data_IF_568156490217
#
_entry.id   IF_568156490217
#
_cell.length_a   1.000
_cell.length_b   1.000
_cell.length_c   1.000
_cell.angle_alpha   90.00
_cell.angle_beta   90.00
_cell.angle_gamma   90.00
#
_symmetry.space_group_name_H-M   'P 1'
#
loop_
_entity.id
_entity.type
_entity.pdbx_description
1 polymer ?
#
# COMPACT_ATOMS: atom_id res chain seq x y z
N UNK A 1 1.80 -30.64 -62.86
CA UNK A 1 0.62 -29.62 -62.27
C UNK A 1 1.39 -29.72 -61.30
N UNK A 2 1.93 -27.88 -61.25
CA UNK A 2 2.42 -27.25 -60.32
C UNK A 2 1.59 -26.00 -60.44
N UNK A 3 0.88 -24.75 -58.97
CA UNK A 3 0.94 -23.77 -58.62
C UNK A 3 0.70 -22.49 -59.62
N UNK A 4 -0.31 -21.65 -59.25
CA UNK A 4 0.27 -19.95 -59.37
C UNK A 4 -1.01 -19.41 -58.18
N UNK A 5 -0.57 -18.57 -57.98
CA UNK A 5 -0.26 -17.59 -56.77
C UNK A 5 -1.27 -15.89 -57.35
N UNK A 6 -2.13 -16.03 -56.65
CA UNK A 6 -2.59 -14.37 -57.02
C UNK A 6 -2.34 -13.33 -55.95
N UNK A 7 -1.90 -12.23 -56.18
CA UNK A 7 -1.49 -11.17 -55.06
C UNK A 7 -3.27 -9.88 -55.61
N UNK A 8 -3.29 -9.67 -54.43
CA UNK A 8 -4.57 -8.46 -54.23
C UNK A 8 -3.79 -7.39 -53.71
N UNK A 9 -3.97 -6.34 -54.59
CA UNK A 9 -3.59 -4.75 -54.13
C UNK A 9 -4.05 -3.95 -52.74
N UNK A 10 -2.56 -3.49 -52.40
CA UNK A 10 -2.72 -2.46 -50.89
C UNK A 10 -3.49 -1.17 -51.85
N UNK A 11 -4.79 -0.71 -51.06
CA UNK A 11 -5.24 0.39 -51.16
C UNK A 11 -4.84 1.05 -49.89
N UNK A 12 -4.09 2.09 -50.53
CA UNK A 12 -3.75 2.97 -49.27
C UNK A 12 -5.32 3.97 -48.95
N UNK A 13 -5.59 4.08 -47.61
CA UNK A 13 -6.44 5.35 -46.75
C UNK A 13 -5.80 5.84 -46.66
N UNK A 14 -6.20 7.37 -47.24
CA UNK A 14 -5.67 8.51 -46.83
C UNK A 14 -5.97 9.16 -45.04
N UNK A 15 -5.43 9.03 -44.45
CA UNK A 15 -5.74 10.04 -43.20
C UNK A 15 -6.10 11.02 -43.02
N UNK A 16 -7.35 11.47 -42.13
CA UNK A 16 -7.48 13.12 -42.40
C UNK A 16 -6.46 14.13 -41.39
N UNK A 17 -6.46 15.15 -41.56
CA UNK A 17 -5.86 15.88 -40.51
C UNK A 17 -5.71 16.05 -39.22
N UNK A 18 -6.92 15.37 -38.50
CA UNK A 18 -7.31 15.89 -37.46
C UNK A 18 -6.18 15.13 -35.64
N UNK A 19 -5.49 14.96 -36.32
CA UNK A 19 -4.39 13.80 -35.13
C UNK A 19 -4.24 14.71 -34.30
N UNK A 20 -3.48 15.54 -34.49
CA UNK A 20 -3.04 16.41 -33.31
C UNK A 20 -3.51 16.93 -32.31
N UNK A 21 -4.63 17.56 -32.57
CA UNK A 21 -5.83 18.25 -31.70
C UNK A 21 -6.85 17.28 -30.86
N UNK A 22 -6.95 16.46 -30.73
CA UNK A 22 -7.14 15.17 -30.29
C UNK A 22 -6.12 14.69 -29.23
N UNK A 23 -5.27 14.69 -29.04
CA UNK A 23 -4.51 14.34 -28.03
C UNK A 23 -3.87 15.02 -26.73
N UNK A 24 -3.72 16.48 -27.12
CA UNK A 24 -3.45 17.66 -26.43
C UNK A 24 -5.57 17.30 -25.27
N UNK A 25 -6.25 17.52 -26.05
CA UNK A 25 -7.55 17.71 -25.26
C UNK A 25 -7.90 16.30 -24.41
N UNK A 26 -7.69 14.86 -24.74
CA UNK A 26 -7.65 14.42 -23.79
C UNK A 26 -6.39 13.85 -22.58
N UNK A 27 -5.22 14.84 -22.97
CA UNK A 27 -4.43 15.22 -21.67
C UNK A 27 -4.88 15.81 -20.98
N UNK A 28 -5.59 17.05 -20.86
CA UNK A 28 -5.77 18.36 -20.08
C UNK A 28 -7.35 17.55 -19.41
N UNK A 29 -8.44 17.00 -20.05
CA UNK A 29 -9.36 16.31 -19.70
C UNK A 29 -8.74 14.85 -18.73
N UNK A 30 -7.92 14.38 -18.51
CA UNK A 30 -7.23 13.57 -17.83
C UNK A 30 -6.24 13.86 -16.57
N UNK A 31 -5.95 15.58 -16.84
CA UNK A 31 -5.36 15.65 -15.44
C UNK A 31 -6.06 16.41 -14.73
N UNK A 32 -7.41 17.11 -15.60
CA UNK A 32 -8.23 17.76 -14.40
C UNK A 32 -9.52 16.75 -13.77
N UNK A 33 -9.59 15.78 -14.03
CA UNK A 33 -10.02 14.47 -14.00
C UNK A 33 -9.46 14.17 -12.65
N UNK A 34 -7.52 13.56 -12.82
CA UNK A 34 -6.93 12.86 -11.64
C UNK A 34 -6.82 13.95 -10.74
N UNK A 35 -6.74 15.03 -10.43
CA UNK A 35 -6.63 15.91 -9.53
C UNK A 35 -8.31 16.30 -8.72
N UNK A 36 -8.89 16.24 -9.85
CA UNK A 36 -10.37 16.92 -8.72
C UNK A 36 -11.15 15.65 -8.31
N UNK A 37 -11.07 14.22 -8.77
CA UNK A 37 -11.40 13.23 -8.54
C UNK A 37 -10.75 12.38 -7.84
N UNK A 38 -9.71 11.76 -8.84
CA UNK A 38 -8.82 10.17 -8.13
C UNK A 38 -8.16 10.76 -6.65
N UNK A 39 -6.99 12.05 -7.04
CA UNK A 39 -5.91 12.19 -6.21
C UNK A 39 -6.92 12.67 -4.41
N UNK A 40 -7.58 13.14 -4.73
CA UNK A 40 -8.29 13.05 -3.19
C UNK A 40 -9.19 12.30 -2.46
N UNK A 41 -9.66 10.88 -3.42
CA UNK A 41 -10.08 9.92 -3.03
C UNK A 41 -8.88 9.07 -2.36
N UNK A 42 -7.56 9.61 -2.70
CA UNK A 42 -6.36 8.53 -1.92
C UNK A 42 -5.93 9.53 -0.94
N UNK A 43 -5.69 9.34 0.09
CA UNK A 43 -5.45 9.40 1.20
C UNK A 43 -3.13 9.08 0.65
N UNK A 44 -3.53 10.29 -0.13
CA UNK A 44 -0.85 10.04 -0.13
C UNK A 44 -0.45 10.98 0.88
N UNK A 45 -0.91 12.38 1.11
CA UNK A 45 -0.45 13.09 1.88
C UNK A 45 -1.57 14.85 2.41
N UNK A 46 -1.07 15.06 3.93
CA UNK A 46 -1.90 15.67 4.23
C UNK A 46 -2.00 17.01 3.70
N UNK A 47 -0.31 17.49 3.49
CA UNK A 47 -0.20 19.02 2.67
C UNK A 47 -0.50 18.89 1.65
N UNK A 48 -1.86 18.69 0.59
CA UNK A 48 -2.21 18.60 -0.31
C UNK A 48 -1.97 19.93 -1.13
N UNK A 49 -1.78 20.61 -1.17
CA UNK A 49 -1.79 21.90 -1.79
C UNK A 49 -0.41 21.94 -2.91
N UNK A 50 0.86 22.40 -1.42
CA UNK A 50 2.18 22.56 -1.93
C UNK A 50 2.95 21.52 -3.13
N UNK A 51 2.44 19.82 -2.68
CA UNK A 51 2.35 18.98 -3.46
C UNK A 51 1.99 18.80 -4.39
N UNK A 52 0.88 18.98 -4.69
CA UNK A 52 0.11 19.06 -6.16
C UNK A 52 0.63 19.99 -6.96
N UNK A 53 1.04 21.10 -6.64
CA UNK A 53 1.23 22.33 -7.25
C UNK A 53 2.54 21.46 -8.02
N UNK A 54 3.49 21.61 -6.94
CA UNK A 54 4.80 20.76 -7.77
C UNK A 54 4.59 19.68 -8.52
N UNK A 55 3.36 18.72 -8.26
CA UNK A 55 3.17 17.50 -9.65
C UNK A 55 3.13 17.91 -10.67
N UNK A 56 1.90 19.13 -10.65
CA UNK A 56 1.64 19.85 -12.05
C UNK A 56 2.66 20.26 -12.37
N UNK A 57 4.02 20.90 -12.36
CA UNK A 57 5.22 21.04 -12.84
C UNK A 57 5.88 20.12 -13.26
N UNK A 58 6.08 19.03 -12.97
CA UNK A 58 6.58 18.04 -13.29
C UNK A 58 6.03 17.17 -14.30
N UNK A 59 4.63 17.45 -14.23
CA UNK A 59 3.94 16.73 -15.47
C UNK A 59 4.33 16.84 -16.88
N UNK A 60 4.41 18.64 -16.81
CA UNK A 60 4.56 19.16 -17.85
C UNK A 60 6.36 18.81 -18.26
N UNK A 61 6.85 18.35 -17.35
CA UNK A 61 8.79 18.13 -17.56
C UNK A 61 8.79 16.94 -17.93
N UNK A 62 8.06 15.89 -17.31
CA UNK A 62 8.13 14.51 -17.63
C UNK A 62 7.17 13.91 -18.16
N UNK A 63 7.71 13.08 -19.77
CA UNK A 63 6.57 12.25 -20.63
C UNK A 63 5.80 11.37 -19.78
N UNK A 64 7.25 10.46 -18.99
CA UNK A 64 6.78 9.54 -18.02
C UNK A 64 5.65 9.72 -17.36
N UNK A 65 5.86 10.44 -16.45
CA UNK A 65 5.15 10.68 -15.21
C UNK A 65 3.24 11.57 -16.21
N UNK A 66 3.25 11.95 -16.85
CA UNK A 66 2.11 12.80 -17.50
C UNK A 66 1.79 11.63 -18.05
N UNK A 67 1.75 10.76 -18.67
CA UNK A 67 1.69 9.51 -19.50
C UNK A 67 1.22 8.17 -18.43
N UNK A 68 1.40 8.39 -17.04
CA UNK A 68 1.38 8.05 -15.83
C UNK A 68 -0.10 8.05 -15.01
N UNK A 69 -0.11 9.32 -15.23
CA UNK A 69 -1.38 9.94 -14.64
C UNK A 69 -2.78 10.00 -15.73
N UNK A 70 -2.36 10.36 -17.25
CA UNK A 70 -3.45 9.94 -18.05
C UNK A 70 -3.91 8.16 -17.74
N UNK A 71 -2.95 7.52 -17.57
CA UNK A 71 -3.17 6.22 -18.06
C UNK A 71 -4.34 5.73 -16.73
N UNK A 72 -4.08 6.53 -15.49
CA UNK A 72 -4.76 6.33 -13.91
C UNK A 72 -6.49 6.80 -14.36
N UNK A 73 -6.00 8.25 -15.14
CA UNK A 73 -7.02 9.11 -15.18
C UNK A 73 -8.38 8.66 -16.12
N UNK A 74 -7.79 7.82 -17.01
CA UNK A 74 -8.32 7.32 -18.24
C UNK A 74 -9.26 5.46 -18.07
N UNK A 75 -8.58 4.99 -16.99
CA UNK A 75 -8.99 3.89 -16.84
C UNK A 75 -10.00 4.46 -15.29
N UNK A 76 -9.78 5.13 -14.57
CA UNK A 76 -10.71 4.90 -13.59
C UNK A 76 -12.15 5.74 -14.27
N UNK A 77 -11.70 6.50 -14.76
CA UNK A 77 -12.89 7.14 -15.77
C UNK A 77 -14.20 6.07 -16.27
N UNK A 78 -13.38 5.03 -16.98
CA UNK A 78 -13.75 3.80 -17.48
C UNK A 78 -14.38 3.00 -16.46
N UNK A 79 -14.01 2.64 -15.64
CA UNK A 79 -14.37 1.61 -14.73
C UNK A 79 -16.10 2.85 -13.80
N UNK A 80 -16.18 4.06 -13.79
CA UNK A 80 -16.48 4.51 -13.03
C UNK A 80 -17.60 4.85 -14.47
N UNK A 81 -17.57 4.95 -15.51
CA UNK A 81 -18.30 5.06 -16.71
C UNK A 81 -18.68 3.71 -17.33
N UNK A 82 -18.61 2.45 -16.99
CA UNK A 82 -19.05 1.06 -17.27
C UNK A 82 -20.46 0.80 -16.11
N UNK A 83 -20.11 2.11 -14.75
CA UNK A 83 -21.26 1.27 -13.70
C UNK A 83 -22.48 2.29 -14.25
N UNK A 84 -22.52 3.02 -15.69
CA UNK A 84 -23.35 4.22 -15.89
C UNK A 84 -24.12 4.17 -17.22
N UNK A 85 -23.46 2.72 -17.84
CA UNK A 85 -24.56 2.32 -19.05
C UNK A 85 -23.82 2.27 -20.23
N UNK A 86 -22.38 2.90 -20.71
CA UNK A 86 -21.73 2.98 -22.09
C UNK A 86 -20.46 2.52 -22.44
N UNK A 87 -20.93 1.24 -23.18
CA UNK A 87 -19.94 0.42 -23.47
C UNK A 87 -18.72 1.22 -24.64
N UNK A 88 -19.44 1.71 -25.54
CA UNK A 88 -18.57 2.14 -26.72
C UNK A 88 -17.59 3.58 -26.14
N UNK A 89 -17.77 4.06 -25.31
CA UNK A 89 -16.80 5.32 -24.72
C UNK A 89 -16.31 4.89 -23.86
N UNK A 90 -16.55 3.27 -22.96
CA UNK A 90 -15.52 2.24 -22.09
C UNK A 90 -14.61 2.07 -22.66
N UNK A 91 -14.58 1.23 -23.62
CA UNK A 91 -14.20 0.45 -24.45
C UNK A 91 -12.82 1.48 -25.11
N UNK A 92 -12.92 2.58 -25.75
CA UNK A 92 -11.45 3.75 -26.46
C UNK A 92 -11.14 4.21 -25.38
N UNK A 93 -11.97 4.69 -24.01
CA UNK A 93 -11.15 4.92 -22.91
C UNK A 93 -10.07 4.02 -21.84
N UNK A 94 -10.53 2.86 -22.30
CA UNK A 94 -9.55 1.59 -21.78
C UNK A 94 -8.64 1.16 -22.58
N UNK A 95 -8.55 1.71 -23.76
CA UNK A 95 -7.45 1.67 -24.89
C UNK A 95 -7.06 2.60 -24.78
N UNK A 96 -7.12 3.82 -24.56
CA UNK A 96 -6.29 5.19 -24.18
C UNK A 96 -5.27 5.33 -22.98
N UNK A 97 -5.96 4.34 -21.95
CA UNK A 97 -5.64 3.80 -20.39
C UNK A 97 -4.06 3.06 -21.10
N UNK A 98 -4.45 1.83 -21.68
CA UNK A 98 -3.10 0.95 -22.27
C UNK A 98 -2.32 1.67 -22.71
N UNK A 99 -2.72 2.25 -23.77
CA UNK A 99 -1.47 3.00 -24.21
C UNK A 99 -0.56 3.91 -23.79
N UNK A 100 -1.53 5.15 -23.09
CA UNK A 100 -0.86 5.57 -22.00
C UNK A 100 -0.41 4.96 -20.94
N UNK A 101 -0.51 3.95 -20.12
CA UNK A 101 0.63 2.90 -19.20
C UNK A 101 2.01 2.60 -20.30
N UNK A 102 1.70 2.32 -21.38
CA UNK A 102 2.80 1.43 -22.12
C UNK A 102 3.29 2.61 -22.54
N UNK A 103 3.10 3.61 -22.85
CA UNK A 103 3.93 5.03 -22.96
C UNK A 103 5.16 5.31 -22.11
N UNK A 104 4.07 5.19 -20.43
CA UNK A 104 4.73 5.56 -19.49
C UNK A 104 6.25 4.68 -19.43
N UNK A 105 5.59 3.45 -18.99
CA UNK A 105 6.71 2.04 -19.20
C UNK A 105 7.61 2.45 -20.15
N UNK A 106 7.80 2.71 -21.58
CA UNK A 106 9.02 2.92 -22.21
C UNK A 106 9.45 3.96 -21.81
N UNK A 107 8.75 5.37 -21.57
CA UNK A 107 9.56 6.50 -21.06
C UNK A 107 10.80 5.97 -19.96
N UNK A 108 10.06 5.46 -18.70
CA UNK A 108 10.64 4.87 -17.33
C UNK A 108 11.90 4.18 -18.12
N UNK A 109 11.26 2.99 -18.52
CA UNK A 109 12.96 2.03 -19.26
C UNK A 109 13.80 3.15 -19.98
N UNK A 110 13.64 3.92 -20.76
CA UNK A 110 14.57 4.96 -20.58
C UNK A 110 15.53 5.59 -20.46
N UNK A 111 14.76 6.06 -19.20
CA UNK A 111 15.42 6.67 -17.79
C UNK A 111 15.95 6.05 -17.37
N UNK A 112 15.90 4.74 -16.71
CA UNK A 112 16.78 3.77 -16.37
C UNK A 112 18.03 3.30 -16.88
N UNK A 113 17.17 2.73 -18.48
CA UNK A 113 18.98 2.88 -18.71
C UNK A 113 19.77 3.36 -18.90
N UNK A 114 19.49 5.29 -19.15
CA UNK A 114 19.87 6.02 -19.16
C UNK A 114 20.71 6.88 -17.41
N UNK A 115 20.69 5.65 -16.76
CA UNK A 115 21.05 6.09 -15.65
C UNK A 115 20.57 7.54 -14.36
N UNK A 116 19.42 7.54 -15.38
CA UNK A 116 18.87 8.93 -14.49
C UNK A 116 17.88 8.49 -13.37
N UNK A 117 17.91 7.69 -12.62
CA UNK A 117 16.59 7.10 -11.87
C UNK A 117 16.61 8.08 -10.82
N UNK A 118 17.09 8.68 -10.32
CA UNK A 118 16.84 9.63 -8.43
C UNK A 118 16.03 10.65 -9.08
N UNK A 119 15.57 11.03 -9.74
CA UNK A 119 14.46 12.70 -10.34
C UNK A 119 13.33 11.89 -9.69
N UNK A 120 12.63 13.56 -9.03
CA UNK A 120 11.17 12.86 -8.41
C UNK A 120 9.90 12.81 -9.08
N UNK A 121 10.00 12.80 -10.81
CA UNK A 121 9.91 12.41 -11.72
C UNK A 121 9.21 11.40 -12.02
N UNK A 122 10.41 10.61 -11.63
CA UNK A 122 10.83 9.02 -11.93
C UNK A 122 9.95 8.54 -11.08
N UNK A 123 10.46 8.53 -9.70
CA UNK A 123 10.34 7.84 -8.61
C UNK A 123 8.37 8.21 -8.60
N UNK A 124 7.56 8.82 -8.92
CA UNK A 124 5.97 9.52 -8.59
C UNK A 124 5.58 8.61 -10.30
N UNK A 125 6.35 8.99 -11.32
CA UNK A 125 6.13 7.69 -12.27
C UNK A 125 6.21 6.49 -11.90
N UNK A 126 6.75 5.85 -11.02
CA UNK A 126 6.97 4.39 -11.17
C UNK A 126 5.84 3.94 -10.15
N UNK A 127 5.28 4.78 -8.72
CA UNK A 127 4.52 4.86 -8.01
C UNK A 127 2.75 5.14 -8.73
N UNK A 128 2.92 5.54 -9.74
CA UNK A 128 1.46 5.50 -10.41
C UNK A 128 1.03 4.81 -11.55
N UNK A 129 2.80 4.37 -12.23
CA UNK A 129 2.14 2.84 -12.54
C UNK A 129 1.69 1.70 -11.74
N UNK A 130 2.47 1.40 -11.10
CA UNK A 130 2.19 0.94 -10.01
C UNK A 130 0.78 0.57 -9.27
N UNK A 131 -0.12 1.80 -8.94
CA UNK A 131 -1.42 1.70 -8.59
C UNK A 131 -1.99 1.71 -9.98
N UNK A 132 -2.23 1.88 -10.80
CA UNK A 132 -2.61 1.45 -12.46
C UNK A 132 -2.50 -0.13 -12.20
N UNK A 133 -1.71 -0.81 -11.80
CA UNK A 133 -1.49 -2.25 -11.85
C UNK A 133 -3.05 -2.74 -11.01
N UNK A 134 -3.16 -2.16 -9.02
CA UNK A 134 -3.45 -2.29 -9.06
C UNK A 134 -4.96 -1.98 -9.36
N UNK A 135 -5.20 -1.31 -9.97
CA UNK A 135 -6.46 -1.18 -10.56
C UNK A 135 -6.57 -1.68 -11.70
N UNK A 136 -6.25 -2.64 -12.26
CA UNK A 136 -6.71 -2.93 -13.06
C UNK A 136 -6.51 -4.51 -13.22
N UNK A 137 -5.34 -5.21 -12.34
CA UNK A 137 -5.43 -6.81 -11.87
C UNK A 137 -6.16 -6.67 -10.52
N UNK A 138 -7.49 -7.61 -10.86
CA UNK A 138 -8.02 -8.36 -9.77
C UNK A 138 -7.67 -9.75 -9.13
N UNK A 139 -6.69 -9.91 -9.96
CA UNK A 139 -5.75 -11.69 -9.53
C UNK A 139 -4.95 -11.15 -8.37
N UNK A 140 -4.53 -10.29 -8.39
CA UNK A 140 -3.19 -9.55 -7.48
C UNK A 140 -1.88 -10.36 -7.84
N UNK A 141 -1.50 -11.04 -8.86
CA UNK A 141 -0.09 -11.36 -9.46
C UNK A 141 0.74 -10.91 -9.50
N UNK A 142 0.08 -9.58 -10.13
CA UNK A 142 0.84 -8.67 -10.86
C UNK A 142 1.49 -7.62 -9.95
N UNK A 143 0.79 -7.65 -8.89
CA UNK A 143 1.25 -6.92 -7.84
C UNK A 143 2.32 -6.99 -7.45
N UNK A 144 2.21 -8.74 -6.94
CA UNK A 144 3.98 -8.68 -6.43
C UNK A 144 4.98 -8.53 -7.80
N UNK A 145 5.05 -8.57 -9.15
CA UNK A 145 5.84 -9.02 -9.96
C UNK A 145 6.22 -7.27 -9.92
N UNK A 146 5.69 -6.75 -9.81
CA UNK A 146 5.77 -5.06 -10.58
C UNK A 146 5.60 -3.69 -9.58
N UNK A 147 4.81 -4.26 -8.17
CA UNK A 147 4.69 -2.99 -7.22
C UNK A 147 5.74 -3.21 -6.26
N UNK A 148 5.66 -4.33 -6.12
CA UNK A 148 7.03 -4.87 -4.66
C UNK A 148 8.27 -5.10 -5.53
N UNK A 149 8.39 -5.50 -6.51
CA UNK A 149 9.80 -5.16 -7.43
C UNK A 149 10.34 -3.70 -7.42
N UNK A 150 9.67 -3.20 -8.41
CA UNK A 150 9.67 -1.87 -8.66
C UNK A 150 9.94 -0.31 -7.84
N UNK A 151 8.54 -0.67 -7.17
CA UNK A 151 8.54 0.92 -6.58
C UNK A 151 9.19 0.44 -5.28
N UNK A 152 9.17 -0.80 -4.94
CA UNK A 152 10.27 -0.78 -3.36
C UNK A 152 11.80 -0.92 -3.81
N UNK A 153 12.04 -1.44 -5.10
CA UNK A 153 13.44 -1.48 -4.92
C UNK A 153 13.97 -0.14 -5.50
N UNK A 154 13.07 0.84 -6.19
CA UNK A 154 13.48 2.06 -5.81
C UNK A 154 13.55 3.13 -5.11
N UNK A 155 12.63 2.69 -4.08
CA UNK A 155 12.99 3.08 -2.94
C UNK A 155 13.73 2.65 -1.62
N UNK A 156 14.55 1.28 -2.10
CA UNK A 156 15.50 0.81 -1.22
C UNK A 156 16.89 1.46 -2.31
N UNK A 157 16.74 1.82 -3.68
CA UNK A 157 18.10 2.60 -3.91
C UNK A 157 18.33 4.04 -3.65
N UNK A 158 17.10 4.85 -2.52
CA UNK A 158 17.19 5.74 -2.09
C UNK A 158 18.61 5.58 -1.02
N UNK A 159 18.86 6.14 -0.49
CA UNK A 159 20.23 6.25 0.56
C UNK A 159 19.47 6.83 1.76
N UNK A 160 19.30 6.47 3.13
CA UNK A 160 18.80 7.01 4.05
C UNK A 160 19.43 8.45 4.53
N UNK A 161 20.52 8.66 4.04
CA UNK A 161 20.94 10.21 4.26
C UNK A 161 20.11 11.29 3.49
N UNK A 162 19.31 10.95 2.27
CA UNK A 162 18.86 11.57 1.92
C UNK A 162 17.42 12.06 2.34
N UNK A 163 17.19 11.28 3.30
CA UNK A 163 16.32 12.01 4.47
C UNK A 163 17.01 13.45 4.96
N UNK A 164 17.87 13.57 5.50
CA UNK A 164 19.08 14.12 6.34
C UNK A 164 19.14 16.01 5.42
N UNK A 165 19.18 15.06 3.80
CA UNK A 165 19.50 16.54 2.98
C UNK A 165 18.38 17.99 2.69
N UNK A 166 18.66 18.54 3.01
CA UNK A 166 18.26 19.74 3.03
C UNK A 166 17.92 21.04 1.43
N UNK A 167 18.28 20.68 0.48
CA UNK A 167 18.02 20.69 -0.81
C UNK A 167 16.69 20.46 -1.05
N UNK A 168 16.38 21.58 -2.30
CA UNK A 168 15.18 21.53 -2.89
C UNK A 168 14.53 19.99 -3.42
N UNK A 169 15.71 19.69 -3.93
CA UNK A 169 15.18 17.65 -4.77
C UNK A 169 15.17 16.63 -3.40
N UNK A 170 15.73 16.90 -2.23
CA UNK A 170 15.32 16.25 -1.05
C UNK A 170 14.41 16.73 -0.11
N UNK A 171 13.86 17.75 -0.08
CA UNK A 171 12.58 17.54 0.12
C UNK A 171 11.18 16.84 -0.48
N UNK A 172 10.76 17.08 -1.92
CA UNK A 172 10.46 16.31 -2.77
C UNK A 172 10.91 14.61 -2.69
N UNK A 173 12.19 14.27 -2.45
CA UNK A 173 12.46 12.51 -2.30
C UNK A 173 11.81 12.18 -0.84
N UNK A 174 11.96 12.75 0.05
CA UNK A 174 11.08 12.94 1.06
C UNK A 174 9.94 12.86 1.54
N UNK A 175 8.79 13.75 0.59
CA UNK A 175 8.04 13.08 0.25
C UNK A 175 7.38 12.13 -0.21
N UNK A 176 8.31 12.04 -0.89
CA UNK A 176 7.70 10.47 -1.99
C UNK A 176 7.68 9.46 -1.07
N UNK A 177 9.12 9.34 -0.48
CA UNK A 177 9.45 8.41 1.01
C UNK A 177 8.17 8.07 1.58
N UNK A 178 7.66 9.41 2.53
CA UNK A 178 6.98 9.18 3.51
C UNK A 178 5.38 8.76 2.85
N UNK A 179 5.20 9.18 1.91
CA UNK A 179 3.80 8.60 1.19
C UNK A 179 4.05 7.20 0.87
N UNK A 180 5.17 6.82 0.30
CA UNK A 180 5.51 5.31 -0.07
C UNK A 180 5.67 4.37 0.87
N UNK A 181 6.11 4.05 1.70
CA UNK A 181 6.87 3.38 2.42
C UNK A 181 6.11 2.32 3.13
N UNK A 182 4.74 2.83 3.29
CA UNK A 182 3.42 2.00 4.14
C UNK A 182 3.06 0.72 3.14
N UNK A 183 3.67 0.89 1.48
CA UNK A 183 3.72 0.22 0.35
C UNK A 183 4.78 -0.86 0.84
N UNK A 184 6.12 -0.43 1.34
CA UNK A 184 6.69 -1.74 1.65
C UNK A 184 6.68 -2.35 2.98
N UNK A 185 6.25 -2.00 3.59
CA UNK A 185 5.59 -2.37 4.84
C UNK A 185 4.51 -3.29 4.86
N UNK A 186 4.07 -2.58 4.14
CA UNK A 186 2.43 -3.86 3.53
C UNK A 186 3.22 -4.97 2.64
N UNK A 187 3.93 -4.99 2.08
CA UNK A 187 4.73 -5.93 1.80
C UNK A 187 5.29 -7.17 2.39
N UNK A 188 6.04 -6.59 3.36
CA UNK A 188 6.70 -7.36 4.27
C UNK A 188 6.10 -8.10 5.68
N UNK A 189 4.59 -7.29 5.48
CA UNK A 189 3.47 -8.07 6.08
C UNK A 189 2.91 -9.15 5.82
N UNK A 190 2.51 -9.19 4.14
CA UNK A 190 1.64 -9.86 3.75
C UNK A 190 2.19 -11.41 3.26
N UNK A 191 3.25 -10.57 3.41
CA UNK A 191 4.37 -11.92 2.79
C UNK A 191 5.46 -12.47 3.68
N UNK A 192 5.66 -12.03 5.06
CA UNK A 192 6.62 -12.45 5.97
C UNK A 192 8.10 -12.14 5.44
N UNK A 193 8.37 -11.31 4.75
CA UNK A 193 9.54 -10.47 4.62
C UNK A 193 10.64 -9.57 4.80
N UNK A 194 11.81 -9.87 4.93
CA UNK A 194 12.51 -8.49 5.34
C UNK A 194 12.15 -7.01 4.77
N UNK A 195 12.25 -6.23 5.61
CA UNK A 195 12.44 -5.19 4.70
C UNK A 195 13.68 -3.94 5.26
N UNK A 196 14.05 -3.09 4.02
CA UNK A 196 14.88 -1.91 4.58
C UNK A 196 14.76 -1.34 5.85
N UNK A 197 13.23 -1.05 5.99
CA UNK A 197 12.49 0.02 6.69
C UNK A 197 13.16 -0.44 8.43
N UNK A 198 13.38 -1.44 8.52
CA UNK A 198 13.92 -2.17 10.43
C UNK A 198 15.64 -1.94 9.95
N UNK A 199 16.22 -1.63 8.82
CA UNK A 199 17.54 -1.39 9.53
C UNK A 199 18.43 -0.21 9.78
N UNK A 200 19.28 -0.66 10.75
CA UNK A 200 19.65 1.07 11.70
C UNK A 200 19.93 2.14 11.34
N UNK A 201 20.37 2.32 9.83
CA UNK A 201 20.50 3.27 9.00
C UNK A 201 19.44 4.09 8.73
N UNK A 202 18.37 3.50 8.37
CA UNK A 202 17.19 3.86 8.22
C UNK A 202 16.16 4.70 9.66
N UNK A 203 16.24 3.46 10.40
CA UNK A 203 15.62 4.13 11.46
C UNK A 203 16.59 5.15 12.49
N UNK A 204 17.45 5.39 11.96
CA UNK A 204 18.67 6.65 12.75
C UNK A 204 18.43 7.50 11.52
N UNK A 205 18.28 7.74 10.94
CA UNK A 205 17.95 8.70 9.83
C UNK A 205 16.43 9.45 10.13
N UNK A 206 15.84 8.60 10.18
CA UNK A 206 14.07 8.58 10.50
C UNK A 206 14.01 9.26 11.74
N UNK A 207 14.84 9.14 12.62
CA UNK A 207 14.53 9.83 14.47
C UNK A 207 15.77 10.81 14.10
N UNK A 208 16.73 10.78 13.56
CA UNK A 208 17.31 12.32 13.26
C UNK A 208 16.27 13.15 12.26
N UNK A 209 15.53 12.98 11.49
CA UNK A 209 14.62 13.55 10.72
C UNK A 209 13.78 13.95 11.39
N UNK A 210 13.04 13.73 12.52
CA UNK A 210 11.81 14.03 13.67
C UNK A 210 12.10 14.70 14.68
N UNK A 211 13.72 14.88 14.49
CA UNK A 211 14.51 15.90 15.84
C UNK A 211 14.82 17.04 15.23
N UNK A 212 14.50 17.70 13.85
CA UNK A 212 14.73 18.67 13.12
C UNK A 212 13.50 19.44 12.99
N UNK A 213 13.55 20.78 12.94
CA UNK A 213 12.35 21.75 13.14
C UNK A 213 11.39 21.46 12.18
N UNK A 214 12.22 21.47 10.86
CA UNK A 214 11.12 20.65 9.66
C UNK A 214 10.51 19.61 9.71
N UNK A 215 11.46 18.67 10.69
CA UNK A 215 10.31 17.23 10.51
C UNK A 215 9.05 17.29 11.95
N UNK A 216 9.50 17.85 13.13
CA UNK A 216 8.60 18.83 14.14
C UNK A 216 7.57 18.98 13.73
N UNK A 217 7.69 20.20 12.44
CA UNK A 217 6.25 21.04 12.05
C UNK A 217 5.40 19.81 11.12
N UNK A 218 5.92 18.93 10.33
CA UNK A 218 5.30 17.97 9.58
C UNK A 218 4.90 16.79 10.53
N UNK A 219 5.33 16.85 12.08
CA UNK A 219 4.81 15.74 12.94
C UNK A 219 3.35 15.38 12.70
N UNK A 220 3.16 13.91 12.50
CA UNK A 220 1.96 13.64 13.02
C UNK A 220 2.01 11.76 13.93
N UNK A 221 0.95 11.79 14.47
CA UNK A 221 0.47 10.66 15.02
C UNK A 221 0.53 9.50 13.64
N UNK A 222 0.51 9.28 12.75
CA UNK A 222 0.47 8.90 11.64
C UNK A 222 1.93 7.74 11.60
N UNK A 223 2.71 9.04 11.51
CA UNK A 223 4.33 8.98 10.81
C UNK A 223 4.92 7.90 11.91
N UNK A 224 4.89 8.31 13.45
CA UNK A 224 5.38 7.74 14.49
C UNK A 224 4.48 6.30 14.56
N UNK A 225 3.16 5.83 14.11
CA UNK A 225 2.75 4.48 14.11
C UNK A 225 3.85 4.12 12.67
N UNK A 226 3.77 4.74 11.79
CA UNK A 226 4.78 4.02 10.56
C UNK A 226 5.99 3.62 10.97
N UNK A 227 6.66 4.74 11.67
CA UNK A 227 8.33 4.50 11.79
C UNK A 227 8.19 3.18 12.95
N UNK A 228 7.05 2.71 13.66
CA UNK A 228 6.65 1.53 14.42
C UNK A 228 6.46 0.24 13.61
N UNK A 229 6.21 0.08 12.36
CA UNK A 229 5.52 -1.49 12.12
C UNK A 229 7.21 -1.59 11.28
N UNK A 230 8.17 -1.31 11.05
CA UNK A 230 8.84 -2.63 10.34
C UNK A 230 9.46 -3.32 11.25
N UNK A 231 8.92 -2.76 12.83
CA UNK A 231 9.97 -3.71 13.88
C UNK A 231 8.86 -5.12 14.43
N UNK A 232 7.42 -4.67 13.63
CA UNK A 232 6.88 -5.59 13.97
C UNK A 232 6.61 -6.91 12.77
N UNK A 233 7.19 -6.27 11.83
CA UNK A 233 7.86 -7.32 10.35
C UNK A 233 8.87 -8.22 10.91
N UNK A 234 9.99 -7.46 11.75
CA UNK A 234 11.57 -8.05 12.01
C UNK A 234 10.91 -9.11 12.75
N UNK A 235 10.31 -9.08 13.96
CA UNK A 235 10.02 -9.46 15.05
C UNK A 235 8.99 -10.95 15.11
N UNK A 236 8.02 -10.65 13.49
CA UNK A 236 7.67 -11.70 13.71
C UNK A 236 7.93 -13.06 12.76
N UNK A 237 9.04 -12.33 11.68
CA UNK A 237 9.90 -12.89 10.90
C UNK A 237 11.01 -13.73 11.99
N UNK A 238 11.45 -13.20 12.79
CA UNK A 238 12.24 -13.95 13.62
C UNK A 238 11.66 -15.08 14.40
N UNK A 239 10.63 -14.75 15.09
CA UNK A 239 9.79 -15.59 15.87
C UNK A 239 8.83 -16.64 14.97
N UNK A 240 8.55 -16.25 14.14
CA UNK A 240 8.18 -17.49 12.59
C UNK A 240 9.51 -18.30 12.78
N UNK A 241 10.79 -17.97 12.02
CA UNK A 241 12.07 -18.84 12.38
C UNK A 241 12.34 -19.15 13.14
N UNK A 242 12.31 -18.67 14.72
CA UNK A 242 12.13 -19.71 16.09
C UNK A 242 11.19 -20.74 15.27
N UNK A 243 10.35 -20.47 15.73
CA UNK A 243 8.87 -21.62 15.46
C UNK A 243 9.03 -22.62 14.56
N UNK A 244 9.75 -22.49 13.66
CA UNK A 244 10.15 -23.56 12.63
C UNK A 244 11.34 -24.15 13.10
N UNK A 245 11.75 -24.31 14.07
CA UNK A 245 13.42 -24.92 14.71
C UNK A 245 12.77 -26.26 15.30
N UNK A 246 13.16 -27.21 14.58
CA UNK A 246 12.88 -28.45 15.11
C UNK A 246 12.98 -29.12 16.18
N UNK A 247 12.17 -29.83 16.45
CA UNK A 247 10.99 -30.30 17.90
C UNK A 247 12.42 -30.59 19.19
N UNK A 248 13.63 -31.07 18.06
CA UNK A 248 15.03 -31.72 18.84
C UNK A 248 15.63 -30.87 19.88
N UNK A 249 15.37 -29.26 19.80
CA UNK A 249 16.34 -28.51 20.36
C UNK A 249 15.39 -28.11 21.53
N UNK A 250 14.32 -28.46 21.97
CA UNK A 250 12.97 -27.52 22.91
C UNK A 250 13.37 -27.43 23.75
N UNK A 251 14.34 -28.51 24.66
CA UNK A 251 15.02 -28.68 25.77
C UNK A 251 16.03 -28.04 26.31
N UNK A 252 16.80 -26.81 25.34
CA UNK A 252 17.89 -26.54 25.25
C UNK A 252 17.85 -25.42 25.76
N UNK A 253 19.05 -24.98 27.66
CA UNK A 253 18.64 -23.94 27.81
C UNK A 253 18.70 -22.44 26.78
N UNK A 254 19.51 -22.60 26.15
CA UNK A 254 20.10 -21.10 25.07
C UNK A 254 18.33 -21.16 24.35
N UNK A 255 17.49 -22.03 23.76
CA UNK A 255 16.11 -22.22 22.84
C UNK A 255 14.98 -21.28 24.17
N UNK A 256 15.22 -21.83 25.63
CA UNK A 256 14.38 -21.15 26.10
C UNK A 256 14.99 -19.69 26.71
N UNK A 257 15.77 -19.30 26.67
CA UNK A 257 16.80 -18.05 26.46
C UNK A 257 16.30 -16.86 25.45
N UNK A 258 16.14 -17.89 24.25
CA UNK A 258 15.97 -17.38 22.75
C UNK A 258 14.30 -16.84 22.82
N UNK A 259 13.32 -17.42 23.19
CA UNK A 259 11.65 -18.02 23.40
C UNK A 259 11.42 -16.54 24.53
N UNK A 260 12.37 -16.37 25.42
CA UNK A 260 12.26 -15.42 26.63
C UNK A 260 12.56 -13.98 25.43
N UNK A 261 13.32 -13.66 25.36
CA UNK A 261 13.77 -12.80 24.67
C UNK A 261 12.92 -12.08 23.67
N UNK A 262 12.24 -13.21 22.58
CA UNK A 262 11.47 -12.89 21.56
C UNK A 262 10.26 -12.38 22.32
N UNK A 263 9.89 -12.82 23.22
CA UNK A 263 8.66 -12.59 23.98
C UNK A 263 8.63 -11.28 24.74
N UNK A 264 9.70 -10.36 25.25
CA UNK A 264 10.11 -9.61 25.90
C UNK A 264 9.98 -8.49 24.89
N UNK A 265 10.52 -8.59 24.12
CA UNK A 265 10.60 -7.54 22.40
C UNK A 265 9.32 -7.47 21.87
N UNK A 266 8.40 -8.28 22.26
CA UNK A 266 7.49 -8.40 21.39
C UNK A 266 6.11 -7.44 22.92
N UNK A 267 6.73 -7.75 24.06
CA UNK A 267 5.98 -7.09 25.49
C UNK A 267 6.13 -5.77 25.15
N UNK A 268 6.99 -5.26 24.59
CA UNK A 268 7.97 -4.03 24.48
C UNK A 268 7.40 -3.26 23.40
N UNK A 269 7.37 -3.93 21.92
CA UNK A 269 6.09 -3.32 21.11
C UNK A 269 5.03 -3.10 21.00
N UNK A 270 4.17 -3.84 22.23
CA UNK A 270 3.39 -3.84 22.77
C UNK A 270 2.69 -2.96 23.48
N UNK A 271 3.49 -2.63 24.37
CA UNK A 271 3.80 -1.46 25.41
C UNK A 271 3.74 0.00 24.80
N UNK A 272 4.48 0.16 23.63
CA UNK A 272 4.93 0.82 22.33
C UNK A 272 3.65 1.34 21.83
N UNK A 273 2.95 0.49 21.13
CA UNK A 273 1.16 0.65 20.79
C UNK A 273 0.89 1.10 21.76
N UNK A 274 0.34 1.07 22.99
CA UNK A 274 -0.23 1.44 24.27
C UNK A 274 0.02 3.05 24.22
N UNK A 275 1.40 2.59 24.04
CA UNK A 275 1.96 4.46 24.48
C UNK A 275 1.17 5.47 23.70
N UNK A 276 1.79 4.71 22.39
CA UNK A 276 1.52 5.60 21.06
C UNK A 276 0.11 6.04 20.86
N UNK A 277 -1.23 4.89 21.40
CA UNK A 277 -2.62 5.08 21.41
C UNK A 277 -2.87 6.10 22.50
N UNK A 278 -2.40 6.10 23.47
CA UNK A 278 -2.67 7.73 24.28
C UNK A 278 -2.81 8.89 23.69
N UNK A 279 -1.17 8.87 23.01
CA UNK A 279 -0.96 10.58 22.58
C UNK A 279 -1.63 10.20 21.09
N UNK A 280 -2.40 9.50 20.33
CA UNK A 280 -2.93 9.34 19.50
C UNK A 280 -4.14 10.31 19.69
N UNK A 281 -5.18 9.83 20.73
CA UNK A 281 -6.19 10.04 21.40
C UNK A 281 -6.48 11.88 21.59
N UNK A 282 -5.12 11.84 22.38
CA UNK A 282 -4.96 13.18 22.95
C UNK A 282 -4.71 14.10 21.58
N UNK A 283 -4.29 13.74 20.61
CA UNK A 283 -3.89 14.56 19.47
C UNK A 283 -5.13 15.02 18.69
N UNK A 284 -6.27 13.36 18.69
CA UNK A 284 -7.59 13.37 17.83
C UNK A 284 -8.59 14.11 18.53
N UNK A 285 -8.24 15.10 19.97
CA UNK A 285 -8.41 15.68 20.56
C UNK A 285 -8.75 17.51 20.47
N UNK A 286 -7.53 17.68 20.04
CA UNK A 286 -7.28 18.80 19.65
C UNK A 286 -7.33 19.28 18.11
N UNK A 287 -8.12 18.43 17.15
CA UNK A 287 -8.51 18.62 15.58
C UNK A 287 -9.68 18.70 15.73
N UNK A 288 -10.73 20.26 14.97
CA UNK A 288 -11.82 19.98 15.08
C UNK A 288 -12.00 19.48 13.64
N UNK A 289 -11.40 18.90 12.63
CA UNK A 289 -12.08 18.13 11.34
C UNK A 289 -11.69 16.84 11.32
N UNK A 290 -12.27 16.02 10.74
CA UNK A 290 -12.02 14.89 10.53
C UNK A 290 -10.41 14.87 9.96
N UNK A 291 -9.84 13.49 10.84
CA UNK A 291 -8.21 13.81 10.43
C UNK A 291 -8.32 12.50 9.95
N UNK A 292 -8.53 12.02 8.82
CA UNK A 292 -8.00 10.69 7.94
C UNK A 292 -7.02 9.94 7.99
N UNK A 293 -5.99 10.74 8.09
CA UNK A 293 -4.74 10.07 8.35
C UNK A 293 -4.57 9.70 10.01
N UNK A 294 -4.96 10.10 10.53
CA UNK A 294 -5.27 9.25 12.16
C UNK A 294 -6.16 8.39 11.97
N UNK A 295 -7.76 8.43 11.50
CA UNK A 295 -8.37 7.11 11.44
C UNK A 295 -7.59 6.01 10.58
N UNK A 296 -6.80 5.92 9.56
CA UNK A 296 -6.04 5.03 9.16
C UNK A 296 -5.11 4.52 10.14
N UNK A 297 -4.27 5.14 11.19
CA UNK A 297 -3.54 5.30 11.83
C UNK A 297 -3.65 4.52 12.61
N UNK A 298 -5.10 4.46 13.60
CA UNK A 298 -6.11 3.87 14.49
C UNK A 298 -6.41 2.68 14.08
N UNK A 299 -6.60 2.37 12.74
CA UNK A 299 -7.00 1.29 11.74
C UNK A 299 -5.83 -0.02 11.81
N UNK A 300 -4.28 0.85 11.73
CA UNK A 300 -3.38 0.41 11.64
C UNK A 300 -2.97 -0.26 13.12
N UNK A 301 -3.34 0.18 14.19
CA UNK A 301 -3.11 0.31 15.53
C UNK A 301 -3.70 -1.08 16.06
N UNK A 302 -4.89 -1.10 15.78
CA UNK A 302 -5.32 -2.42 16.17
C UNK A 302 -5.41 -3.71 15.25
N UNK A 303 -4.87 -3.68 14.31
CA UNK A 303 -4.70 -4.51 13.51
C UNK A 303 -2.60 -4.88 13.97
N UNK A 304 -2.26 -4.25 14.47
CA UNK A 304 -0.71 -4.55 14.61
C UNK A 304 -0.80 -5.19 16.15
N UNK A 305 -2.34 -5.07 17.22
CA UNK A 305 -2.28 -5.52 18.23
C UNK A 305 -2.76 -7.12 18.02
N UNK A 306 -3.27 -7.63 16.67
CA UNK A 306 -3.59 -8.70 16.53
C UNK A 306 -3.01 -9.14 15.84
N UNK A 307 -2.16 -8.61 14.79
CA UNK A 307 -0.59 -9.03 14.05
C UNK A 307 0.68 -9.72 15.18
N UNK A 308 0.85 -8.89 16.14
CA UNK A 308 1.86 -8.81 16.84
C UNK A 308 1.17 -10.45 18.19
N UNK A 309 0.27 -10.51 18.22
CA UNK A 309 -0.74 -11.62 18.66
C UNK A 309 -0.48 -12.69 18.07
N UNK A 310 -0.48 -12.97 16.57
CA UNK A 310 -0.54 -13.52 15.83
C UNK A 310 0.90 -14.30 15.46
N UNK A 311 1.95 -13.54 15.89
CA UNK A 311 2.84 -14.05 15.69
C UNK A 311 3.64 -15.03 16.82
N UNK A 312 2.87 -15.36 17.88
CA UNK A 312 2.91 -16.18 19.31
C UNK A 312 1.75 -16.84 19.52
N UNK A 313 0.59 -16.64 19.49
CA UNK A 313 -0.65 -17.72 20.01
C UNK A 313 -0.60 -18.91 19.12
N UNK A 314 0.32 -19.10 17.73
CA UNK A 314 -0.09 -19.85 17.19
C UNK A 314 0.57 -21.54 17.22
N UNK A 315 1.86 -20.85 18.16
CA UNK A 315 3.38 -21.64 18.67
C UNK A 315 3.22 -21.90 19.89
N UNK A 316 3.18 -23.41 20.28
CA UNK A 316 3.58 -24.06 21.69
C UNK A 316 4.32 -23.85 22.47
N UNK A 317 5.71 -22.96 22.04
CA UNK A 317 6.68 -22.06 22.25
C UNK A 317 6.03 -21.31 23.68
N UNK A 318 5.32 -20.37 22.74
CA UNK A 318 4.49 -19.44 23.78
C UNK A 318 3.46 -19.22 24.65
N UNK A 319 2.61 -20.92 24.18
CA UNK A 319 0.91 -20.53 24.15
C UNK A 319 0.57 -21.58 25.33
N UNK A 320 1.68 -22.50 25.91
CA UNK A 320 1.91 -23.81 26.70
C UNK A 320 2.35 -23.30 27.97
N UNK A 321 1.55 -24.07 28.82
CA UNK A 321 2.06 -24.07 30.18
C UNK A 321 2.70 -23.65 30.96
N UNK A 322 4.02 -22.57 31.67
CA UNK A 322 5.79 -22.85 31.72
C UNK A 322 6.25 -22.09 30.79
N UNK A 323 5.22 -21.60 29.83
CA UNK A 323 5.64 -20.88 28.64
C UNK A 323 5.77 -19.01 29.17
N UNK A 324 7.11 -18.82 28.74
CA UNK A 324 7.23 -17.05 29.02
C UNK A 324 6.48 -16.27 28.33
N UNK A 325 5.65 -15.22 29.19
CA UNK A 325 4.67 -14.54 29.28
C UNK A 325 4.72 -13.94 27.55
N UNK A 326 4.06 -13.57 26.87
CA UNK A 326 4.17 -13.42 25.25
C UNK A 326 2.75 -12.75 24.95
N UNK A 327 2.85 -11.50 24.48
CA UNK A 327 2.23 -10.37 23.68
C UNK A 327 0.77 -11.08 23.08
N UNK A 328 -0.06 -11.92 23.80
CA UNK A 328 -1.16 -12.92 23.39
C UNK A 328 -2.40 -12.38 23.59
N UNK A 329 -3.23 -12.34 22.97
CA UNK A 329 -4.39 -11.34 23.39
C UNK A 329 -5.55 -12.39 23.61
N UNK A 330 -6.46 -12.05 24.37
CA UNK A 330 -7.68 -13.05 24.68
C UNK A 330 -8.73 -12.51 23.55
N UNK A 331 -9.43 -13.61 23.42
CA UNK A 331 -10.92 -13.80 22.44
C UNK A 331 -11.22 -11.94 22.69
N UNK A 332 -11.80 -11.54 23.74
CA UNK A 332 -12.88 -10.70 23.92
C UNK A 332 -11.90 -9.39 23.16
N UNK A 333 -10.72 -9.23 23.39
CA UNK A 333 -9.75 -8.30 22.76
C UNK A 333 -9.54 -8.38 21.42
N UNK A 334 -9.65 -9.60 20.75
CA UNK A 334 -9.11 -9.66 19.22
C UNK A 334 -10.36 -9.47 18.83
N UNK A 335 -11.74 -9.59 19.83
CA UNK A 335 -12.57 -8.85 19.08
C UNK A 335 -13.32 -7.63 18.90
N UNK A 336 -12.70 -6.92 19.97
CA UNK A 336 -12.42 -5.76 20.19
C UNK A 336 -11.84 -4.67 19.34
N UNK A 337 -10.86 -5.28 18.81
CA UNK A 337 -9.89 -4.63 18.11
C UNK A 337 -10.12 -4.52 16.62
N UNK A 338 -10.78 -6.25 16.46
CA UNK A 338 -11.36 -6.32 14.95
C UNK A 338 -12.82 -5.70 14.56
N UNK A 339 -13.60 -4.98 15.45
CA UNK A 339 -14.76 -4.37 15.37
C UNK A 339 -14.40 -2.92 15.27
N UNK A 340 -13.30 -2.18 16.07
CA UNK A 340 -12.87 -0.96 15.78
C UNK A 340 -12.58 -1.18 14.52
N UNK A 341 -11.30 -2.01 14.04
CA UNK A 341 -10.88 -2.29 12.15
C UNK A 341 -12.13 -2.33 11.21
N UNK A 342 -13.18 -2.62 11.42
CA UNK A 342 -14.48 -2.76 10.43
C UNK A 342 -14.94 -1.20 11.04
N UNK A 343 -15.10 -0.80 12.29
CA UNK A 343 -15.45 0.36 12.16
C UNK A 343 -14.65 2.09 11.46
N UNK A 344 -13.63 1.67 11.79
CA UNK A 344 -12.87 3.06 11.23
C UNK A 344 -12.67 2.34 9.69
N UNK A 345 -12.78 1.16 8.85
CA UNK A 345 -12.56 1.13 7.84
C UNK A 345 -14.12 1.54 7.23
N UNK A 346 -15.48 1.60 7.27
CA UNK A 346 -16.38 2.08 7.12
C UNK A 346 -16.35 3.70 7.24
N UNK A 347 -16.19 4.04 8.06
CA UNK A 347 -15.95 5.34 8.71
C UNK A 347 -14.88 5.67 7.57
N UNK A 348 -13.77 5.30 7.04
CA UNK A 348 -12.77 6.13 5.69
C UNK A 348 -13.46 6.19 4.61
N UNK A 349 -14.40 4.88 4.82
CA UNK A 349 -14.97 4.68 3.36
C UNK A 349 -16.18 5.58 2.89
N UNK A 350 -16.64 5.91 3.99
CA UNK A 350 -17.81 7.05 4.34
C UNK A 350 -17.88 8.46 3.82
N UNK A 351 -16.43 8.54 4.03
CA UNK A 351 -15.56 9.78 3.69
C UNK A 351 -14.85 10.45 2.93
N UNK A 352 -15.56 8.80 1.78
CA UNK A 352 -14.95 9.17 -0.22
C UNK A 352 -13.97 8.49 -0.41
N UNK A 353 -13.25 8.17 0.59
CA UNK A 353 -11.52 7.29 0.61
C UNK A 353 -11.72 6.01 -0.45
N UNK A 354 -10.55 5.48 -1.19
CA UNK A 354 -10.67 4.79 -1.79
C UNK A 354 -10.91 3.20 -0.97
N UNK A 355 -9.78 3.46 0.15
CA UNK A 355 -9.45 2.75 0.97
C UNK A 355 -8.22 1.85 0.75
N UNK A 356 -7.26 2.14 -0.26
CA UNK A 356 -6.19 1.57 -0.46
C UNK A 356 -5.62 0.48 0.90
N UNK A 357 -5.00 1.46 1.49
CA UNK A 357 -4.80 1.86 3.11
C UNK A 357 -5.43 0.69 3.82
N UNK A 358 -6.64 0.09 3.67
CA UNK A 358 -7.15 -0.60 4.21
C UNK A 358 -6.89 -2.21 3.96
N UNK A 359 -6.25 -2.53 3.20
CA UNK A 359 -6.13 -3.89 2.76
C UNK A 359 -5.40 -4.53 3.75
N UNK A 360 -4.03 -4.09 4.35
CA UNK A 360 -3.69 -4.80 5.79
C UNK A 360 -4.73 -4.92 6.80
N UNK A 361 -5.05 -3.82 7.54
CA UNK A 361 -6.26 -3.94 8.82
C UNK A 361 -7.14 -5.10 8.23
N UNK A 362 -7.99 -4.89 7.13
CA UNK A 362 -9.08 -5.77 6.94
C UNK A 362 -8.77 -7.18 6.41
N UNK A 363 -7.43 -7.72 6.09
CA UNK A 363 -7.01 -8.70 5.72
C UNK A 363 -6.82 -9.46 7.38
N UNK A 364 -5.77 -9.01 8.12
CA UNK A 364 -5.82 -8.84 9.45
C UNK A 364 -6.85 -9.57 10.55
N UNK A 365 -8.06 -8.41 10.35
CA UNK A 365 -9.24 -8.79 10.82
C UNK A 365 -10.13 -10.29 10.05
N UNK A 366 -9.66 -10.09 9.00
CA UNK A 366 -10.42 -10.77 8.05
C UNK A 366 -9.89 -12.97 8.46
N UNK A 367 -7.99 -12.85 9.08
CA UNK A 367 -8.08 -13.84 9.34
C UNK A 367 -8.63 -14.26 10.76
N UNK A 368 -8.88 -13.54 11.45
CA UNK A 368 -9.46 -13.51 12.74
C UNK A 368 -10.58 -13.92 12.99
N UNK A 369 -11.86 -13.19 11.65
CA UNK A 369 -12.95 -13.71 12.26
C UNK A 369 -13.54 -14.73 12.66
N UNK A 370 -14.33 -14.77 13.15
CA UNK A 370 -15.42 -16.29 13.53
C UNK A 370 -16.84 -15.71 13.34
N UNK A 371 -17.39 -15.09 13.04
CA UNK A 371 -18.77 -14.75 12.95
C UNK A 371 -19.53 -14.36 11.56
N UNK A 372 -20.44 -14.73 11.23
CA UNK A 372 -20.60 -14.33 9.53
C UNK A 372 -21.29 -13.16 9.39
N UNK A 373 -21.66 -12.58 10.14
CA UNK A 373 -21.98 -11.30 9.84
C UNK A 373 -20.55 -10.21 9.39
N UNK A 374 -19.78 -10.51 10.32
CA UNK A 374 -18.67 -9.84 10.53
C UNK A 374 -17.51 -9.81 9.19
N UNK A 375 -17.43 -11.67 8.80
CA UNK A 375 -17.03 -11.79 7.60
C UNK A 375 -17.95 -10.77 6.25
N UNK A 376 -19.08 -10.98 6.34
CA UNK A 376 -20.09 -10.25 5.18
C UNK A 376 -19.66 -8.85 5.05
N UNK A 377 -19.47 -8.25 6.36
CA UNK A 377 -18.66 -6.62 6.55
C UNK A 377 -17.28 -6.44 6.11
N UNK A 378 -16.40 -7.35 6.10
CA UNK A 378 -15.32 -7.53 5.59
C UNK A 378 -15.49 -7.30 4.13
N UNK A 379 -16.17 -8.59 3.61
CA UNK A 379 -16.78 -8.46 2.32
C UNK A 379 -16.77 -7.48 1.42
N UNK A 380 -17.82 -6.81 2.18
CA UNK A 380 -18.85 -5.89 1.63
C UNK A 380 -17.65 -4.25 1.51
N UNK A 381 -16.72 -4.17 2.87
CA UNK A 381 -15.51 -3.06 2.87
C UNK A 381 -14.59 -3.41 1.72
N UNK A 382 -14.17 -4.40 1.47
CA UNK A 382 -13.49 -4.77 0.44
C UNK A 382 -13.69 -4.70 -1.18
N UNK A 383 -15.38 -5.13 -0.89
CA UNK A 383 -16.35 -4.88 -2.47
C UNK A 383 -16.63 -3.33 -3.02
N UNK A 384 -16.69 -2.58 -1.89
CA UNK A 384 -17.06 -1.18 -1.87
C UNK A 384 -15.12 -0.75 -2.85
N UNK A 385 -14.25 -0.62 -1.72
CA UNK A 385 -12.67 -0.51 -2.10
C UNK A 385 -12.64 -1.21 -3.56
N UNK A 386 -13.50 -2.32 -4.51
CA UNK A 386 -13.24 -3.02 -5.47
C UNK A 386 -13.99 -1.50 -6.71
N UNK A 387 -14.91 -1.05 -5.82
CA UNK A 387 -15.93 -0.41 -6.78
C UNK A 387 -15.07 1.08 -6.97
N UNK A 388 -14.52 1.86 -6.13
CA UNK A 388 -13.39 2.55 -6.19
C UNK A 388 -12.54 2.65 -6.97
N UNK A 389 -12.60 1.60 -7.47
CA UNK A 389 -10.88 1.75 -8.47
C UNK A 389 -10.13 0.49 -8.13
N UNK A 390 -10.05 -0.14 -7.21
CA UNK A 390 -8.97 -1.01 -6.67
C UNK A 390 -9.42 -1.96 -6.73
N UNK A 391 -9.15 -3.05 -8.04
CA UNK A 391 -9.80 -3.98 -8.35
C UNK A 391 -9.05 -5.37 -7.91
N UNK A 392 -8.08 -5.41 -7.14
CA UNK A 392 -7.06 -5.85 -6.86
C UNK A 392 -7.68 -6.39 -5.36
N UNK A 393 -8.88 -5.84 -4.47
CA UNK A 393 -9.41 -6.42 -3.61
C UNK A 393 -9.81 -7.48 -3.25
N UNK A 394 -9.96 -7.82 -4.57
CA UNK A 394 -10.44 -9.31 -4.94
C UNK A 394 -10.21 -10.42 -4.83
N UNK A 395 -8.52 -9.77 -4.50
CA UNK A 395 -7.68 -10.64 -5.09
C UNK A 395 -7.73 -11.05 -2.82
N UNK A 396 -7.19 -10.53 -2.22
CA UNK A 396 -7.99 -10.28 -0.51
C UNK A 396 -9.44 -10.78 -0.59
N UNK A 397 -10.12 -10.38 -1.11
CA UNK A 397 -11.37 -11.31 -1.21
C UNK A 397 -11.78 -12.90 -1.27
N UNK A 398 -11.22 -12.99 -2.40
CA UNK A 398 -10.48 -14.92 -2.79
C UNK A 398 -9.87 -14.95 -1.40
N UNK A 399 -8.80 -15.02 -1.48
CA UNK A 399 -7.93 -15.20 -0.18
C UNK A 399 -8.71 -15.38 1.48
N UNK A 400 -9.49 -14.50 1.47
CA UNK A 400 -10.42 -14.48 2.84
C UNK A 400 -11.08 -15.79 2.78
N UNK A 401 -12.20 -16.15 1.66
CA UNK A 401 -12.90 -17.07 1.65
C UNK A 401 -12.39 -18.56 1.25
N UNK A 402 -11.42 -18.55 1.15
CA UNK A 402 -10.82 -19.92 1.28
C UNK A 402 -10.49 -20.13 2.52
N UNK A 403 -9.49 -19.31 2.83
CA UNK A 403 -8.63 -19.56 4.10
C UNK A 403 -10.56 -19.63 5.48
N UNK A 404 -11.31 -19.22 5.53
CA UNK A 404 -12.47 -19.60 6.07
C UNK A 404 -13.37 -20.85 5.70
N UNK A 405 -13.18 -21.22 4.75
CA UNK A 405 -13.79 -22.54 4.03
C UNK A 405 -12.91 -23.72 4.31
N UNK A 406 -11.32 -23.80 4.60
CA UNK A 406 -10.42 -24.44 4.99
C UNK A 406 -10.52 -24.54 6.61
N UNK A 407 -10.93 -23.37 7.25
CA UNK A 407 -11.26 -23.75 9.01
C UNK A 407 -12.14 -24.31 9.25
N UNK A 408 -13.32 -24.07 8.22
CA UNK A 408 -14.73 -25.22 8.44
C UNK A 408 -14.25 -26.52 7.79
N UNK A 409 -13.73 -26.79 7.09
CA UNK A 409 -13.26 -28.51 7.03
C UNK A 409 -12.39 -29.03 8.04
N UNK A 410 -11.28 -28.02 8.77
CA UNK A 410 -10.63 -28.65 10.03
C UNK A 410 -10.82 -28.42 11.17
N UNK A 411 -12.57 -28.45 11.60
CA UNK A 411 -13.52 -28.40 12.72
C UNK A 411 -14.70 -29.75 12.40
#
# INVERSE_FOLDING_TARGET
MCQAEDQVALVFVEQSPSSKTQPIMDLDRDLAYFFNSFLPMNILTKNNSSWQSELQLWLHQSPALSSAVSAIAALHRCQHEKLLLNTAGARENQVHALNSYSQAVKNVRIAITSNSFAGPALLWSTFFLALFELMRDSSGTDWLSHFLNGTCAILRLQHPAHLLLTNAGASHRRSFFFTTRIFEIARALIYSQPTFLSEPEWTNALSQWWSCEEGQRLWHPKEVLFDMLPHFCDLSLRTLRFAQTEETYLQSSLHCIEAQGLAEEGIELQQGLQQWWICAEAWGKDTSEVDADLIVAKAYYHAMNIYLSGSYDYHKHWNQPGSPPAPILNRSSIETHMNEILRLGQELLDHGLAGLLLFIPLRIAGARVSHKKDQDLILQLLKTISQRGYAVANAIRVDLIELWARKMTTN
#
